data_IF_065867124375
#
_entry.id   IF_065867124375
#
_cell.length_a   1.000
_cell.length_b   1.000
_cell.length_c   1.000
_cell.angle_alpha   90.00
_cell.angle_beta   90.00
_cell.angle_gamma   90.00
#
_symmetry.space_group_name_H-M   'P 1'
#
loop_
_entity.id
_entity.type
_entity.pdbx_description
1 polymer ?
#
# COMPACT_ATOMS: atom_id res chain seq x y z
N UNK A 1 9.85 2.75 5.73
CA UNK A 1 8.07 2.38 5.99
C UNK A 1 7.32 3.70 4.84
N UNK A 2 7.07 3.80 3.59
CA UNK A 2 6.48 5.38 3.50
C UNK A 2 5.68 5.48 3.87
N UNK A 3 4.99 6.88 3.95
CA UNK A 3 3.56 7.51 4.73
C UNK A 3 2.85 7.81 3.46
N UNK A 4 2.05 6.91 3.34
CA UNK A 4 0.84 7.41 2.23
C UNK A 4 -0.43 7.42 2.85
N UNK A 5 -1.16 8.76 2.41
CA UNK A 5 -2.37 9.01 2.53
C UNK A 5 -2.75 9.89 4.23
N UNK A 6 -1.45 10.01 4.82
CA UNK A 6 -1.84 11.11 5.53
C UNK A 6 -1.39 12.44 5.28
N UNK A 7 -2.68 13.39 6.21
CA UNK A 7 -2.90 14.49 5.57
C UNK A 7 -1.47 15.69 6.32
N UNK A 8 -0.86 15.35 7.55
CA UNK A 8 0.29 15.72 8.06
C UNK A 8 0.75 14.50 8.45
N UNK A 9 2.18 15.15 8.91
CA UNK A 9 3.52 14.71 9.18
C UNK A 9 3.84 15.90 10.28
N UNK A 10 4.11 15.08 11.42
CA UNK A 10 4.63 16.68 12.54
C UNK A 10 5.96 15.81 13.20
N UNK A 11 7.17 15.86 13.26
CA UNK A 11 7.89 15.84 14.21
C UNK A 11 8.05 16.97 14.60
N UNK A 12 8.38 16.53 16.64
CA UNK A 12 8.13 17.41 17.41
C UNK A 12 9.51 16.97 18.11
N UNK A 13 9.81 18.16 18.51
CA UNK A 13 11.16 18.51 19.78
C UNK A 13 10.20 19.33 20.36
N UNK A 14 10.63 18.84 21.81
CA UNK A 14 10.15 19.86 22.91
C UNK A 14 11.53 19.68 24.25
N UNK A 15 11.74 20.93 24.71
CA UNK A 15 13.04 21.46 25.39
C UNK A 15 12.33 20.55 26.97
N UNK A 16 11.93 19.98 26.96
CA UNK A 16 11.27 19.04 28.59
C UNK A 16 10.49 20.29 29.25
N UNK A 17 10.56 21.53 29.64
CA UNK A 17 10.38 22.59 29.92
C UNK A 17 10.17 22.41 31.40
N UNK A 18 10.95 21.05 32.57
CA UNK A 18 10.70 20.77 33.37
C UNK A 18 12.45 21.09 34.27
N UNK A 19 13.78 21.16 33.39
CA UNK A 19 14.92 21.16 34.21
C UNK A 19 15.66 21.82 34.30
N UNK A 20 15.70 22.99 33.27
CA UNK A 20 16.68 23.87 33.28
C UNK A 20 17.93 23.65 32.65
N UNK A 21 18.18 22.67 31.94
CA UNK A 21 19.41 22.02 31.40
C UNK A 21 19.22 22.62 29.60
N UNK A 22 20.56 23.54 29.58
CA UNK A 22 20.73 23.99 28.48
C UNK A 22 21.06 23.13 27.21
N UNK A 23 20.65 21.96 27.14
CA UNK A 23 21.68 21.22 26.67
C UNK A 23 20.49 20.09 25.90
N UNK A 24 19.70 20.86 25.39
CA UNK A 24 18.44 19.15 24.58
C UNK A 24 18.94 19.28 23.36
N UNK A 25 19.81 18.36 23.04
CA UNK A 25 19.98 17.87 21.95
C UNK A 25 19.33 17.13 21.12
N UNK A 26 18.63 17.17 20.12
CA UNK A 26 17.49 15.77 19.16
C UNK A 26 18.68 15.90 17.85
N UNK A 27 18.41 14.96 17.21
CA UNK A 27 18.78 14.72 16.06
C UNK A 27 17.82 13.79 15.81
N UNK A 28 17.96 13.44 14.60
CA UNK A 28 16.99 13.20 13.53
C UNK A 28 17.86 12.50 12.23
N UNK A 29 19.05 11.47 13.06
CA UNK A 29 19.79 11.34 12.24
C UNK A 29 19.02 10.14 11.26
N UNK A 30 19.52 9.72 10.04
CA UNK A 30 19.20 9.16 8.78
C UNK A 30 17.75 9.03 8.80
N UNK A 31 17.01 9.82 9.35
CA UNK A 31 15.08 10.13 9.20
C UNK A 31 14.95 10.56 7.87
N UNK A 32 14.20 9.15 7.27
CA UNK A 32 14.18 9.53 5.84
C UNK A 32 12.77 8.64 5.50
N UNK A 33 12.01 9.43 4.33
CA UNK A 33 10.80 9.33 3.68
C UNK A 33 10.73 9.05 2.77
N UNK A 34 10.48 7.66 1.93
CA UNK A 34 11.17 7.41 0.77
C UNK A 34 9.81 7.05 0.00
N UNK A 35 9.49 7.75 -1.49
CA UNK A 35 8.64 7.85 -2.55
C UNK A 35 8.62 7.04 -3.46
N UNK A 36 9.57 5.65 -3.21
CA UNK A 36 9.77 4.56 -3.99
C UNK A 36 8.48 3.74 -4.22
N UNK A 37 7.55 4.61 -5.05
CA UNK A 37 6.34 4.12 -5.61
C UNK A 37 6.49 2.97 -6.49
N UNK A 38 6.57 1.46 -5.81
CA UNK A 38 6.50 0.70 -7.02
C UNK A 38 5.55 0.45 -7.53
N UNK A 39 5.06 -0.39 -8.62
CA UNK A 39 4.16 -0.48 -9.38
C UNK A 39 3.49 -1.64 -8.61
N UNK A 40 1.86 -1.73 -8.49
CA UNK A 40 1.93 -2.52 -8.26
C UNK A 40 1.62 -4.17 -9.05
N UNK A 41 1.25 -5.11 -8.89
CA UNK A 41 1.70 -6.46 -9.35
C UNK A 41 0.68 -7.33 -8.95
N UNK A 42 -0.06 -6.97 -10.39
CA UNK A 42 -1.52 -8.03 -10.83
C UNK A 42 -0.83 -9.36 -10.98
N UNK A 43 -1.27 -10.08 -10.28
CA UNK A 43 -1.34 -12.09 -10.53
C UNK A 43 -2.49 -11.73 -11.37
N UNK A 44 -2.49 -13.06 -12.25
CA UNK A 44 -3.72 -13.70 -12.49
C UNK A 44 -3.30 -15.02 -13.36
N UNK A 45 -4.41 -15.99 -12.97
CA UNK A 45 -3.91 -17.05 -13.86
C UNK A 45 -4.12 -16.70 -15.09
N UNK A 46 -3.15 -17.51 -16.10
CA UNK A 46 -2.84 -17.24 -17.73
C UNK A 46 -3.68 -18.52 -18.50
N UNK A 47 -4.48 -19.25 -18.00
CA UNK A 47 -5.69 -20.00 -17.97
C UNK A 47 -6.73 -20.07 -17.08
N UNK A 48 -8.01 -20.30 -17.10
CA UNK A 48 -9.03 -20.69 -16.13
C UNK A 48 -10.35 -21.15 -17.27
N UNK A 49 -10.57 -23.10 -16.76
CA UNK A 49 -10.89 -23.76 -17.77
C UNK A 49 -12.64 -24.38 -16.47
N UNK A 50 -13.50 -24.49 -17.35
CA UNK A 50 -14.62 -24.73 -16.23
C UNK A 50 -15.17 -25.27 -17.10
N UNK A 51 -16.17 -26.57 -16.84
CA UNK A 51 -16.76 -27.74 -17.36
C UNK A 51 -18.36 -26.82 -18.07
N UNK A 52 -18.87 -27.28 -18.78
CA UNK A 52 -19.92 -26.39 -19.92
C UNK A 52 -21.23 -26.70 -18.98
N UNK A 53 -21.76 -25.04 -19.12
CA UNK A 53 -23.01 -24.75 -17.96
C UNK A 53 -22.70 -25.03 -16.79
N UNK A 54 -21.32 -24.38 -16.20
CA UNK A 54 -20.53 -23.75 -14.79
C UNK A 54 -20.11 -22.52 -15.41
N UNK A 55 -20.87 -21.56 -14.48
CA UNK A 55 -20.50 -20.08 -14.57
C UNK A 55 -18.82 -19.72 -14.38
N UNK A 56 -18.51 -19.22 -15.15
CA UNK A 56 -16.71 -18.85 -14.51
C UNK A 56 -16.23 -17.62 -13.77
N UNK A 57 -15.87 -17.86 -12.98
CA UNK A 57 -15.64 -17.07 -11.44
C UNK A 57 -14.22 -16.15 -11.79
N UNK A 58 -14.38 -14.91 -12.24
CA UNK A 58 -13.55 -14.09 -12.51
C UNK A 58 -12.91 -13.38 -11.43
N UNK A 59 -13.99 -13.44 -10.49
CA UNK A 59 -13.32 -12.43 -9.35
C UNK A 59 -12.24 -13.10 -8.11
N UNK A 60 -12.23 -14.55 -8.29
CA UNK A 60 -11.65 -14.96 -7.39
C UNK A 60 -10.32 -15.84 -7.85
N UNK A 61 -10.11 -14.90 -8.93
CA UNK A 61 -8.98 -15.43 -9.64
C UNK A 61 -7.44 -14.50 -9.82
N UNK A 62 -8.10 -13.09 -9.50
CA UNK A 62 -7.06 -12.45 -9.07
C UNK A 62 -6.60 -11.61 -7.96
N UNK A 63 -5.32 -10.97 -8.27
CA UNK A 63 -4.58 -10.55 -6.76
C UNK A 63 -4.36 -9.57 -7.35
N UNK A 64 -4.07 -8.32 -6.48
CA UNK A 64 -3.13 -7.29 -6.51
C UNK A 64 -2.27 -6.76 -5.39
N UNK A 65 -1.20 -6.87 -5.61
CA UNK A 65 -0.46 -6.65 -4.57
C UNK A 65 0.22 -5.24 -4.53
N UNK A 66 0.51 -3.99 -3.74
CA UNK A 66 1.47 -3.08 -4.02
C UNK A 66 1.93 -3.02 -2.58
N UNK A 67 3.68 -3.42 -2.79
CA UNK A 67 4.34 -3.42 -1.62
C UNK A 67 4.16 -2.23 -0.57
N UNK A 68 3.49 -1.13 -1.18
CA UNK A 68 3.57 -0.02 -0.09
C UNK A 68 2.21 0.61 0.37
N UNK A 69 0.76 0.19 -0.67
CA UNK A 69 -0.35 0.16 -0.41
C UNK A 69 -1.24 -1.02 0.25
N UNK A 70 -0.45 -2.22 0.13
CA UNK A 70 -0.90 -3.50 0.66
C UNK A 70 -1.45 -4.38 -0.56
N UNK A 71 -3.21 -4.83 0.08
CA UNK A 71 -3.85 -5.24 -0.91
C UNK A 71 -4.76 -4.70 -1.62
N UNK A 72 -4.40 -4.50 -2.96
CA UNK A 72 -5.42 -3.57 -3.75
C UNK A 72 -6.27 -3.96 -4.86
N UNK A 73 -6.43 -5.53 -4.10
CA UNK A 73 -7.47 -6.16 -5.27
C UNK A 73 -8.74 -5.86 -5.13
N UNK A 74 -9.79 -5.14 -4.53
CA UNK A 74 -10.88 -4.50 -4.82
C UNK A 74 -11.07 -3.69 -5.47
N UNK A 75 -9.66 -2.56 -5.85
CA UNK A 75 -9.77 -2.25 -7.10
C UNK A 75 -9.41 -2.41 -7.92
N UNK A 76 -9.22 -3.41 -8.83
CA UNK A 76 -9.09 -3.85 -9.79
C UNK A 76 -10.58 -3.94 -10.64
N UNK A 77 -10.56 -3.51 -12.06
CA UNK A 77 -12.14 -3.50 -12.42
C UNK A 77 -11.25 -4.57 -13.71
N UNK A 78 -12.71 -5.37 -13.65
CA UNK A 78 -12.60 -6.31 -14.93
C UNK A 78 -13.65 -6.06 -16.21
N UNK A 79 -13.03 -6.41 -17.39
CA UNK A 79 -13.89 -5.92 -18.19
C UNK A 79 -14.33 -7.07 -18.88
N UNK A 80 -15.19 -7.17 -19.85
CA UNK A 80 -15.64 -8.66 -20.91
C UNK A 80 -16.58 -9.41 -19.91
N UNK A 81 -16.74 -8.95 -18.76
CA UNK A 81 -17.40 -10.28 -17.76
C UNK A 81 -18.90 -10.65 -18.61
N UNK A 82 -19.42 -9.81 -19.15
CA UNK A 82 -20.53 -9.71 -19.98
C UNK A 82 -20.47 -10.61 -21.53
N UNK A 83 -18.96 -11.19 -21.37
CA UNK A 83 -19.01 -12.26 -22.61
C UNK A 83 -18.77 -13.67 -22.64
N UNK A 84 -18.76 -14.05 -21.30
CA UNK A 84 -18.40 -14.97 -20.46
C UNK A 84 -19.34 -16.09 -20.11
#
# INVERSE_FOLDING_TARGET
MPITGAKEIKLVTTDAKQNGNTADHTVWGGAKFTLESSKPTLTIPKSVATKVGVPIDLQASYEAIDPEDGDLTDNVKVSGIDKV
#
